data_IF_665288414155
#
_entry.id   IF_665288414155
#
_cell.length_a   1.000
_cell.length_b   1.000
_cell.length_c   1.000
_cell.angle_alpha   90.00
_cell.angle_beta   90.00
_cell.angle_gamma   90.00
#
_symmetry.space_group_name_H-M   'P 1'
#
loop_
_entity.id
_entity.type
_entity.pdbx_description
1 polymer ?
#
# COMPACT_ATOMS: atom_id res chain seq x y z
N UNK A 1 1.75 -45.78 9.52
CA UNK A 1 0.56 -44.87 10.03
C UNK A 1 1.32 -43.58 10.68
N UNK A 2 2.01 -43.34 11.41
CA UNK A 2 2.62 -41.70 12.21
C UNK A 2 3.16 -41.36 11.46
N UNK A 3 3.90 -42.34 10.75
CA UNK A 3 4.97 -41.26 9.47
C UNK A 3 4.14 -40.39 8.22
N UNK A 4 2.74 -41.09 7.90
CA UNK A 4 1.91 -40.39 6.89
C UNK A 4 1.19 -39.16 7.31
N UNK A 5 1.07 -39.10 8.68
CA UNK A 5 0.44 -38.24 9.58
C UNK A 5 1.06 -37.36 9.44
N UNK A 6 2.35 -37.58 10.05
CA UNK A 6 3.61 -36.13 10.08
C UNK A 6 3.82 -35.40 8.78
N UNK A 7 4.34 -36.52 7.46
CA UNK A 7 4.21 -35.56 6.05
C UNK A 7 2.94 -34.94 5.65
N UNK A 8 1.89 -35.44 6.14
CA UNK A 8 0.52 -34.99 5.90
C UNK A 8 0.85 -33.46 6.48
N UNK A 9 1.29 -33.45 7.70
CA UNK A 9 1.20 -32.20 8.60
C UNK A 9 2.61 -31.08 7.96
N UNK A 10 3.41 -31.27 7.87
CA UNK A 10 4.63 -30.85 6.99
C UNK A 10 4.06 -30.65 5.83
N UNK A 11 2.91 -31.10 4.77
CA UNK A 11 2.98 -30.58 3.67
C UNK A 11 1.89 -29.67 3.93
N UNK A 12 0.98 -30.13 4.28
CA UNK A 12 -0.16 -28.89 4.51
C UNK A 12 0.62 -27.37 5.38
N UNK A 13 1.44 -27.55 6.57
CA UNK A 13 2.23 -26.44 7.07
C UNK A 13 2.88 -25.81 5.69
N UNK A 14 3.83 -26.35 4.97
CA UNK A 14 4.21 -25.97 3.46
C UNK A 14 3.17 -25.13 2.80
N UNK A 15 2.16 -25.80 2.35
CA UNK A 15 0.94 -25.31 1.67
C UNK A 15 0.64 -23.55 2.31
N UNK A 16 0.28 -23.88 3.16
CA UNK A 16 0.40 -22.35 4.56
C UNK A 16 1.19 -21.58 4.57
N UNK A 17 2.40 -21.94 4.77
CA UNK A 17 3.04 -20.69 4.23
C UNK A 17 3.89 -20.34 2.82
N UNK A 18 3.56 -20.80 2.18
CA UNK A 18 3.20 -20.17 0.68
C UNK A 18 2.49 -19.26 0.36
N UNK A 19 1.24 -19.67 1.09
CA UNK A 19 0.07 -18.91 0.64
C UNK A 19 0.49 -17.52 1.49
N UNK A 20 0.46 -17.34 2.63
CA UNK A 20 0.75 -16.55 3.91
C UNK A 20 1.88 -15.87 3.14
N UNK A 21 3.31 -15.96 2.57
CA UNK A 21 3.81 -15.20 1.38
C UNK A 21 3.32 -14.68 0.47
N UNK A 22 2.47 -15.55 -0.33
CA UNK A 22 2.30 -14.94 -1.56
C UNK A 22 1.02 -14.22 -1.31
N UNK A 23 0.04 -13.79 -0.20
CA UNK A 23 -0.79 -12.98 0.21
C UNK A 23 0.28 -11.77 1.05
N UNK A 24 1.07 -11.83 1.39
CA UNK A 24 2.43 -10.51 1.69
C UNK A 24 2.99 -9.98 0.56
N UNK A 25 3.49 -10.72 -0.38
CA UNK A 25 3.47 -10.30 -1.37
C UNK A 25 2.86 -9.37 -2.43
N UNK A 26 1.50 -9.63 -2.25
CA UNK A 26 0.25 -9.38 -3.18
C UNK A 26 0.10 -7.89 -2.09
N UNK A 27 0.01 -7.92 -1.33
CA UNK A 27 0.14 -6.55 -0.10
C UNK A 27 1.04 -5.36 -0.09
N UNK A 28 2.28 -5.85 -0.53
CA UNK A 28 3.36 -5.07 -0.60
C UNK A 28 3.33 -4.41 -2.10
N UNK A 29 3.02 -5.49 -2.93
CA UNK A 29 2.75 -4.71 -4.47
C UNK A 29 1.46 -3.65 -4.88
N UNK A 30 0.28 -4.01 -4.29
CA UNK A 30 -0.93 -3.29 -3.85
C UNK A 30 -0.43 -1.73 -3.33
N UNK A 31 0.32 -1.63 -2.23
CA UNK A 31 0.64 -0.68 -1.69
C UNK A 31 1.67 -0.04 -2.51
N UNK A 32 2.44 -0.58 -2.92
CA UNK A 32 3.51 0.27 -3.89
C UNK A 32 2.78 1.05 -5.00
N UNK A 33 1.75 0.15 -5.71
CA UNK A 33 1.16 0.91 -6.92
C UNK A 33 0.24 1.70 -6.57
N UNK A 34 -0.52 2.54 -5.24
CA UNK A 34 -0.91 2.92 -5.20
C UNK A 34 0.10 4.42 -4.40
N UNK A 35 1.08 3.86 -3.95
CA UNK A 35 1.76 4.92 -3.69
C UNK A 35 2.72 6.09 -5.13
N UNK A 36 2.80 4.94 -5.85
CA UNK A 36 2.93 5.75 -7.58
C UNK A 36 2.26 6.08 -7.90
N UNK A 37 0.94 5.28 -7.68
CA UNK A 37 -0.16 5.88 -8.77
C UNK A 37 -0.52 7.55 -7.74
N UNK A 38 -0.45 7.51 -6.70
CA UNK A 38 -0.75 9.06 -5.86
C UNK A 38 0.09 9.96 -6.30
N UNK A 39 1.82 10.06 -6.26
CA UNK A 39 2.91 10.31 -6.94
C UNK A 39 2.41 10.95 -8.32
N UNK A 40 2.10 10.06 -9.84
CA UNK A 40 1.31 10.16 -10.81
C UNK A 40 0.51 11.13 -10.90
N UNK A 41 -0.46 10.97 -9.90
CA UNK A 41 -1.84 11.93 -9.96
C UNK A 41 -1.15 12.92 -9.53
N UNK A 42 -0.26 13.37 -7.85
CA UNK A 42 0.35 14.50 -7.51
C UNK A 42 1.02 15.52 -8.97
N UNK A 43 2.35 14.83 -9.18
CA UNK A 43 2.84 15.71 -10.07
C UNK A 43 2.35 16.23 -11.51
N UNK A 44 1.01 15.00 -11.95
CA UNK A 44 0.29 15.07 -13.48
C UNK A 44 1.35 15.22 -15.00
N UNK A 45 1.64 16.00 -15.60
CA UNK A 45 2.63 16.83 -16.59
C UNK A 45 3.57 17.28 -15.92
N UNK A 46 4.16 17.65 -15.01
CA UNK A 46 4.90 18.51 -14.33
C UNK A 46 6.18 17.50 -14.64
N UNK A 47 7.60 18.16 -14.56
CA UNK A 47 8.79 17.57 -15.02
C UNK A 47 9.46 17.46 -13.51
N UNK A 48 9.43 17.25 -12.49
CA UNK A 48 9.79 17.04 -11.04
C UNK A 48 10.92 17.18 -11.18
N UNK A 49 12.10 17.74 -10.30
CA UNK A 49 13.22 17.21 -9.68
C UNK A 49 13.33 16.36 -8.62
N UNK A 50 14.38 16.19 -8.00
CA UNK A 50 14.39 14.89 -7.04
C UNK A 50 14.28 15.48 -5.35
N UNK A 51 15.19 16.99 -5.69
CA UNK A 51 14.26 17.67 -4.62
C UNK A 51 12.61 18.34 -4.69
N UNK A 52 12.13 18.00 -5.94
CA UNK A 52 10.47 18.65 -5.62
C UNK A 52 9.71 17.85 -5.02
N UNK A 53 9.88 16.42 -4.27
CA UNK A 53 9.29 15.34 -4.03
C UNK A 53 9.97 14.69 -2.86
N UNK A 54 9.27 14.71 -1.88
CA UNK A 54 9.44 13.62 -0.27
C UNK A 54 8.22 12.50 0.45
N UNK A 55 8.63 11.41 0.41
CA UNK A 55 7.28 10.83 1.00
C UNK A 55 7.74 10.92 2.19
N UNK A 56 6.49 10.94 3.41
CA UNK A 56 7.25 10.98 4.27
C UNK A 56 6.20 10.16 5.55
N UNK A 57 6.92 8.57 5.79
CA UNK A 57 6.06 7.68 6.09
C UNK A 57 5.98 7.77 7.93
N UNK A 58 4.64 7.37 8.37
CA UNK A 58 4.50 7.47 10.03
C UNK A 58 3.39 6.16 9.84
N UNK A 59 4.28 5.38 10.75
CA UNK A 59 4.20 4.29 11.12
C UNK A 59 3.34 4.23 12.67
N UNK A 60 2.65 3.31 12.73
CA UNK A 60 2.99 2.88 14.39
C UNK A 60 1.86 3.98 14.82
N UNK A 61 0.47 4.70 14.08
CA UNK A 61 -0.23 5.15 14.48
C UNK A 61 -1.67 4.08 15.00
N UNK A 62 -1.62 4.66 16.38
CA UNK A 62 -3.30 3.82 16.88
C UNK A 62 -4.16 4.28 16.97
N UNK A 63 -5.13 4.37 16.62
CA UNK A 63 -6.91 5.20 16.80
C UNK A 63 -6.94 5.08 17.81
N UNK A 64 -8.00 5.31 18.54
CA UNK A 64 -8.70 5.46 20.03
C UNK A 64 -9.67 4.20 20.38
N UNK A 65 -9.78 3.25 18.97
CA UNK A 65 -10.63 2.17 18.44
C UNK A 65 -9.43 1.16 18.32
N UNK A 66 -7.68 1.23 18.66
CA UNK A 66 -6.75 0.56 18.56
C UNK A 66 -6.47 -0.11 17.36
N UNK A 67 -6.80 0.46 16.45
CA UNK A 67 -6.44 -0.09 14.90
C UNK A 67 -5.12 0.31 14.62
N UNK A 68 -4.09 -0.07 13.86
CA UNK A 68 -3.28 0.58 13.36
C UNK A 68 -3.29 0.90 12.38
N UNK A 69 -2.54 2.26 12.05
CA UNK A 69 -2.82 2.96 10.46
C UNK A 69 -1.09 3.37 10.41
N UNK A 70 -1.11 3.59 8.79
CA UNK A 70 0.34 4.04 8.54
C UNK A 70 -0.16 5.03 7.31
N UNK A 71 0.26 6.22 7.77
CA UNK A 71 0.11 7.44 6.56
C UNK A 71 1.56 7.85 5.72
N UNK A 72 1.07 7.85 4.89
CA UNK A 72 1.92 8.52 3.73
C UNK A 72 1.66 9.32 3.15
N UNK A 73 2.39 10.61 3.91
CA UNK A 73 2.74 11.92 3.58
C UNK A 73 3.32 12.56 2.49
N UNK A 74 2.73 13.06 1.02
CA UNK A 74 3.32 13.83 -0.09
C UNK A 74 3.73 14.93 0.11
N UNK A 75 4.76 15.58 0.17
CA UNK A 75 5.43 16.56 0.03
C UNK A 75 5.61 16.90 -1.13
N UNK A 76 5.00 17.89 -2.07
CA UNK A 76 5.31 18.49 -3.47
C UNK A 76 5.93 19.80 -3.64
N UNK A 77 6.63 20.19 -3.95
CA UNK A 77 7.56 21.42 -3.82
C UNK A 77 7.32 22.53 -2.48
N UNK A 78 7.68 21.53 -1.46
CA UNK A 78 7.58 21.82 -0.70
C UNK A 78 6.34 22.04 0.45
N UNK A 79 5.09 21.60 -0.10
CA UNK A 79 3.85 21.69 0.56
C UNK A 79 3.35 20.56 0.62
N UNK A 80 2.23 20.27 1.91
CA UNK A 80 1.77 18.77 1.97
C UNK A 80 0.61 18.46 0.83
N UNK A 81 1.07 18.07 -0.49
CA UNK A 81 -0.01 17.60 -1.67
C UNK A 81 -0.75 16.17 -0.83
N UNK A 82 -0.78 15.49 -0.73
CA UNK A 82 -1.53 14.20 -0.36
C UNK A 82 -0.89 13.39 0.69
N UNK A 83 -2.59 12.74 1.74
CA UNK A 83 -2.04 11.89 2.78
C UNK A 83 -2.73 10.61 1.67
N UNK A 84 -2.38 9.79 1.84
CA UNK A 84 -2.83 8.20 2.28
C UNK A 84 -2.71 7.66 3.24
N UNK A 85 -4.14 7.29 4.05
CA UNK A 85 -3.95 6.66 5.48
C UNK A 85 -3.98 4.88 4.50
N UNK A 86 -3.33 3.73 5.35
CA UNK A 86 -3.81 2.70 5.11
C UNK A 86 -4.21 2.48 6.25
N UNK A 87 -4.91 1.78 6.35
CA UNK A 87 -5.59 0.76 8.02
C UNK A 87 -5.59 -0.54 7.66
N UNK A 88 -5.40 -1.14 8.97
CA UNK A 88 -5.04 -2.41 8.32
C UNK A 88 -6.46 -2.60 9.43
N UNK A 89 -7.36 -3.75 8.73
CA UNK A 89 -8.55 -4.64 9.17
C UNK A 89 -8.44 -6.32 9.40
N UNK A 90 -8.82 -6.89 9.78
CA UNK A 90 -9.14 -7.92 9.97
C UNK A 90 -8.75 -8.99 8.48
N UNK A 91 -7.46 -9.32 8.06
CA UNK A 91 -6.89 -9.98 6.78
C UNK A 91 -7.03 -8.96 5.75
N UNK A 92 -7.17 -7.85 5.74
CA UNK A 92 -7.17 -6.61 4.41
C UNK A 92 -7.02 -5.25 4.98
N UNK A 93 -6.88 -4.77 3.81
CA UNK A 93 -5.98 -2.77 3.73
C UNK A 93 -7.11 -2.24 3.41
N UNK A 94 -7.30 -1.12 4.13
CA UNK A 94 -8.40 0.18 3.26
C UNK A 94 -7.53 0.82 2.97
N UNK A 95 -7.38 2.13 2.60
CA UNK A 95 -6.67 3.01 2.01
C UNK A 95 -7.48 4.29 2.11
N UNK A 96 -7.37 5.27 2.36
CA UNK A 96 -8.25 6.92 2.43
C UNK A 96 -6.98 7.96 2.07
N UNK A 97 -8.09 8.81 1.21
CA UNK A 97 -7.30 9.59 0.19
C UNK A 97 -7.89 11.01 1.17
N UNK A 98 -6.60 12.10 1.30
CA UNK A 98 -6.94 13.45 1.87
C UNK A 98 -6.26 13.93 1.36
N UNK A 99 -6.97 14.81 0.35
CA UNK A 99 -6.21 15.62 -0.31
C UNK A 99 -6.92 16.70 -1.13
N UNK A 100 -6.58 18.25 -1.51
CA UNK A 100 -7.19 19.39 -1.88
C UNK A 100 -6.39 19.42 -3.41
N UNK A 101 -5.66 18.39 -3.64
CA UNK A 101 -4.72 18.31 -5.04
C UNK A 101 -5.13 17.53 -5.97
N UNK A 102 -5.75 16.16 -5.25
CA UNK A 102 -5.81 15.34 -6.31
C UNK A 102 -7.50 14.74 -5.83
N UNK A 103 -8.30 14.41 -6.58
CA UNK A 103 -9.41 13.27 -6.11
C UNK A 103 -9.29 11.73 -6.14
N UNK A 104 -9.86 11.49 -5.60
CA UNK A 104 -9.87 9.82 -5.59
C UNK A 104 -10.28 9.45 -6.92
N UNK A 105 -11.52 9.80 -7.74
CA UNK A 105 -11.24 8.68 -9.26
C UNK A 105 -10.40 9.51 -10.24
N UNK A 106 -9.05 10.54 -9.77
CA UNK A 106 -8.00 10.98 -10.46
C UNK A 106 -6.49 9.49 -9.97
N UNK A 107 -6.79 9.42 -8.56
CA UNK A 107 -6.05 8.36 -8.66
C UNK A 107 -6.27 6.96 -9.03
N UNK A 108 -7.40 6.50 -8.84
CA UNK A 108 -7.72 5.06 -9.39
C UNK A 108 -7.37 4.89 -10.79
N UNK A 109 -7.82 6.09 -11.15
CA UNK A 109 -7.40 5.71 -13.00
C UNK A 109 -5.70 5.95 -13.13
N UNK A 110 -4.82 6.65 -12.15
CA UNK A 110 -3.64 5.82 -11.82
C UNK A 110 -3.17 4.78 -11.54
N UNK A 111 -3.81 4.19 -10.24
CA UNK A 111 -3.62 2.55 -10.75
C UNK A 111 -4.04 2.22 -11.35
N UNK A 112 -5.72 1.91 -11.94
CA UNK A 112 -5.53 1.19 -13.40
C UNK A 112 -4.32 1.35 -14.25
N UNK A 113 -3.32 2.74 -14.86
CA UNK A 113 -2.13 2.99 -15.67
C UNK A 113 -1.68 1.94 -14.86
N UNK A 114 -1.16 2.05 -13.80
CA UNK A 114 -0.02 1.49 -13.08
C UNK A 114 0.20 0.16 -13.30
N UNK A 115 -1.10 -0.40 -13.19
CA UNK A 115 -1.29 -2.18 -13.14
C UNK A 115 -1.02 -2.42 -14.80
N UNK A 116 -1.02 -1.38 -15.85
CA UNK A 116 -1.27 -1.98 -17.20
C UNK A 116 0.27 -2.07 -17.80
N UNK A 117 1.27 -1.31 -17.25
CA UNK A 117 2.78 -0.98 -17.50
C UNK A 117 3.79 -2.43 -16.96
N UNK A 118 3.05 -3.35 -15.58
CA UNK A 118 3.83 -4.57 -15.79
C UNK A 118 3.53 -5.78 -16.33
#
# INVERSE_FOLDING_TARGET
MLNMLQRWKEDVAAAVVKEVAAMTDRTIETRNRIIEATWRATVKDDKPQPEDGELIIKKNIRTEEGQEETQYNFIYKGELAVVITEKQNYCDYSYFLTSDKISVSELMQKVAEVERIE
#
